data_IF_985063079207
#
_entry.id   IF_985063079207
#
_cell.length_a   1.000
_cell.length_b   1.000
_cell.length_c   1.000
_cell.angle_alpha   90.00
_cell.angle_beta   90.00
_cell.angle_gamma   90.00
#
_symmetry.space_group_name_H-M   'P 1'
#
loop_
_entity.id
_entity.type
_entity.pdbx_description
1 polymer ?
#
# COMPACT_ATOMS: atom_id res chain seq x y z
N UNK A 1 28.94 88.04 -30.55
CA UNK A 1 27.76 87.17 -29.87
C UNK A 1 28.19 85.72 -29.38
N UNK A 2 28.55 85.32 -28.30
CA UNK A 2 29.07 84.56 -27.61
C UNK A 2 28.21 84.38 -26.65
N UNK A 3 27.70 82.69 -26.52
CA UNK A 3 26.90 82.57 -25.48
C UNK A 3 27.37 80.91 -25.14
N UNK A 4 28.03 81.51 -23.76
CA UNK A 4 28.40 80.80 -23.01
C UNK A 4 27.63 79.74 -22.77
N UNK A 5 27.60 78.17 -22.70
CA UNK A 5 26.68 77.32 -21.61
C UNK A 5 27.44 76.96 -20.40
N UNK A 6 26.65 77.02 -20.01
CA UNK A 6 26.85 76.49 -18.26
C UNK A 6 26.34 75.37 -18.05
N UNK A 7 27.91 74.15 -17.71
CA UNK A 7 27.45 72.87 -17.57
C UNK A 7 26.83 72.82 -16.09
N UNK A 8 26.11 72.36 -15.68
CA UNK A 8 25.87 72.04 -14.31
C UNK A 8 26.28 70.60 -14.07
N UNK A 9 26.82 70.41 -13.13
CA UNK A 9 27.33 68.99 -12.87
C UNK A 9 26.52 68.23 -11.96
N UNK A 10 25.29 67.47 -12.15
CA UNK A 10 24.61 67.00 -11.44
C UNK A 10 25.63 65.54 -10.16
N UNK A 11 25.61 66.08 -9.00
CA UNK A 11 26.13 64.55 -8.58
C UNK A 11 25.33 63.59 -8.27
N UNK A 12 25.44 62.88 -8.46
CA UNK A 12 24.39 61.46 -8.01
C UNK A 12 24.92 60.91 -7.22
N UNK A 13 24.46 60.83 -5.87
CA UNK A 13 24.41 60.25 -4.48
C UNK A 13 24.09 58.72 -4.74
N UNK A 14 24.68 58.21 -5.02
CA UNK A 14 24.07 56.85 -4.20
C UNK A 14 24.20 56.13 -2.67
N UNK A 15 22.75 56.02 -2.68
CA UNK A 15 22.73 55.32 -1.07
C UNK A 15 22.98 54.29 -1.54
N UNK A 16 23.22 53.53 -1.09
CA UNK A 16 23.33 51.77 -0.96
C UNK A 16 22.40 51.30 0.02
N UNK A 17 21.46 50.85 -0.02
CA UNK A 17 20.70 50.36 0.63
C UNK A 17 21.36 48.69 0.81
N UNK A 18 21.68 48.70 1.88
CA UNK A 18 21.83 47.30 2.49
C UNK A 18 20.76 46.66 3.00
N UNK A 19 19.99 46.45 2.05
CA UNK A 19 18.47 45.23 2.69
C UNK A 19 19.19 44.10 3.09
N UNK A 20 19.21 43.91 3.77
CA UNK A 20 19.34 42.15 4.80
C UNK A 20 18.45 41.46 4.06
N UNK A 21 18.45 40.90 3.38
CA UNK A 21 17.88 39.88 2.63
C UNK A 21 17.85 38.25 3.53
N UNK A 22 16.42 38.79 4.45
CA UNK A 22 16.19 37.97 5.51
C UNK A 22 15.68 36.53 4.23
N UNK A 23 16.83 35.39 4.28
CA UNK A 23 16.62 34.36 3.22
C UNK A 23 15.65 33.33 4.98
N UNK A 24 14.18 33.75 4.35
CA UNK A 24 13.56 33.16 5.07
C UNK A 24 13.12 31.42 3.75
N UNK A 25 14.03 30.71 4.89
CA UNK A 25 13.78 29.26 4.46
C UNK A 25 12.25 28.74 4.20
N UNK A 26 11.84 28.97 3.27
CA UNK A 26 10.60 28.67 2.61
C UNK A 26 10.76 27.14 2.96
N UNK A 27 9.64 27.13 3.67
CA UNK A 27 9.42 25.46 4.80
C UNK A 27 8.87 24.59 3.89
N UNK A 28 9.71 23.98 3.53
CA UNK A 28 9.36 22.70 2.63
C UNK A 28 8.40 21.80 2.95
N UNK A 29 7.82 21.79 1.86
CA UNK A 29 6.01 21.28 1.81
C UNK A 29 6.67 19.69 2.54
N UNK A 30 6.03 19.29 3.47
CA UNK A 30 5.97 18.10 3.99
C UNK A 30 4.87 17.26 3.38
N UNK A 31 4.89 16.99 2.27
CA UNK A 31 4.17 16.33 1.23
C UNK A 31 3.10 14.60 1.92
N UNK A 32 4.20 14.17 2.59
CA UNK A 32 3.97 12.92 3.22
C UNK A 32 2.72 13.10 4.25
N UNK A 33 2.90 13.94 5.29
CA UNK A 33 2.14 14.67 6.45
C UNK A 33 1.12 15.54 5.91
N UNK A 34 1.43 15.84 5.14
CA UNK A 34 0.11 16.76 4.00
C UNK A 34 -1.11 16.02 3.63
N UNK A 35 -0.63 14.68 2.79
CA UNK A 35 -1.70 13.64 2.02
C UNK A 35 -1.90 12.72 3.16
N UNK A 36 -1.48 12.60 4.69
CA UNK A 36 -1.85 11.88 5.77
C UNK A 36 -3.46 12.73 6.47
N UNK A 37 -2.70 13.91 6.54
CA UNK A 37 -3.97 15.47 6.70
C UNK A 37 -4.92 15.01 5.63
N UNK A 38 -4.75 14.95 4.78
CA UNK A 38 -5.89 15.01 3.77
C UNK A 38 -6.92 13.67 4.14
N UNK A 39 -6.14 12.44 3.62
CA UNK A 39 -6.79 11.23 4.02
C UNK A 39 -7.68 11.11 5.34
N UNK A 40 -7.36 11.27 6.43
CA UNK A 40 -7.90 11.50 8.06
C UNK A 40 -9.70 12.45 7.74
N UNK A 41 -9.11 13.64 7.38
CA UNK A 41 -10.37 14.43 6.26
C UNK A 41 -11.16 13.66 5.85
N UNK A 42 -10.92 13.12 4.81
CA UNK A 42 -11.91 12.28 3.82
C UNK A 42 -12.59 11.05 4.95
N UNK A 43 -12.06 10.56 5.56
CA UNK A 43 -12.36 9.23 6.45
C UNK A 43 -13.30 10.27 7.75
N UNK A 44 -13.00 10.67 7.92
CA UNK A 44 -13.88 11.58 9.38
C UNK A 44 -15.35 12.21 8.34
N UNK A 45 -15.16 12.40 7.62
CA UNK A 45 -16.09 12.97 6.18
C UNK A 45 -17.04 12.07 5.79
N UNK A 46 -16.05 10.73 5.40
CA UNK A 46 -17.48 9.53 5.80
C UNK A 46 -17.89 8.96 6.52
N UNK A 47 -17.15 8.71 7.73
CA UNK A 47 -17.57 8.26 9.27
C UNK A 47 -18.92 9.11 9.28
N UNK A 48 -19.18 10.83 9.16
CA UNK A 48 -20.46 11.68 9.22
C UNK A 48 -21.04 11.56 8.59
N UNK A 49 -20.79 11.11 7.31
CA UNK A 49 -21.88 10.77 6.15
C UNK A 49 -22.59 9.79 6.50
N UNK A 50 -22.02 8.48 7.26
CA UNK A 50 -22.59 7.06 7.03
C UNK A 50 -23.37 6.64 8.64
N UNK A 51 -23.23 8.01 9.44
CA UNK A 51 -23.73 8.15 10.72
C UNK A 51 -25.40 8.77 10.28
N UNK A 52 -25.18 9.60 9.26
CA UNK A 52 -26.18 10.59 9.36
C UNK A 52 -27.36 9.70 8.11
N UNK A 53 -26.87 8.95 7.62
CA UNK A 53 -27.26 8.10 6.14
C UNK A 53 -28.11 6.94 7.70
N UNK A 54 -27.29 6.71 8.46
CA UNK A 54 -27.99 5.54 9.63
C UNK A 54 -28.72 6.21 10.24
N UNK A 55 -28.98 7.47 10.73
CA UNK A 55 -29.93 8.42 11.69
C UNK A 55 -31.25 8.07 10.75
N UNK A 56 -30.68 8.66 9.56
CA UNK A 56 -32.52 8.75 8.66
C UNK A 56 -32.82 7.70 8.33
N UNK A 57 -32.15 6.22 8.81
CA UNK A 57 -33.04 5.10 8.28
C UNK A 57 -33.26 4.44 9.45
N UNK A 58 -32.97 4.80 10.82
CA UNK A 58 -33.57 5.19 11.91
C UNK A 58 -34.74 5.71 12.45
N UNK A 59 -34.82 6.73 11.62
CA UNK A 59 -35.94 7.37 11.99
C UNK A 59 -37.03 7.23 11.12
N UNK A 60 -37.15 6.10 10.21
CA UNK A 60 -37.81 5.70 9.45
C UNK A 60 -38.52 4.33 10.10
N UNK A 61 -37.95 4.02 11.34
CA UNK A 61 -38.60 2.83 12.25
C UNK A 61 -39.76 3.21 12.54
N UNK A 62 -40.66 2.76 12.61
CA UNK A 62 -41.96 3.10 12.70
C UNK A 62 -42.36 2.68 14.53
N UNK A 63 -41.35 1.21 15.32
CA UNK A 63 -41.56 1.22 16.38
C UNK A 63 -40.55 1.88 17.67
N UNK A 64 -41.54 2.65 18.13
CA UNK A 64 -40.29 3.61 18.85
C UNK A 64 -38.84 3.36 19.85
N UNK A 65 -39.25 1.99 20.40
CA UNK A 65 -38.21 1.14 20.81
C UNK A 65 -37.06 0.67 19.82
N UNK A 66 -37.33 0.05 18.78
CA UNK A 66 -36.50 -0.20 17.71
C UNK A 66 -36.04 0.84 16.78
N UNK A 67 -36.68 2.29 16.74
CA UNK A 67 -36.06 3.53 16.50
C UNK A 67 -34.97 3.64 17.54
N UNK A 68 -35.06 3.43 18.78
CA UNK A 68 -33.92 4.11 19.87
C UNK A 68 -32.98 2.99 19.78
N UNK A 69 -32.94 1.87 19.92
CA UNK A 69 -32.14 0.82 19.61
C UNK A 69 -31.22 1.23 18.14
N UNK A 70 -31.98 1.01 17.16
CA UNK A 70 -31.59 1.78 15.58
C UNK A 70 -30.26 3.13 15.98
N UNK A 71 -30.74 4.13 17.07
CA UNK A 71 -29.79 5.29 16.49
C UNK A 71 -28.99 5.08 17.92
N UNK A 72 -28.98 4.26 18.95
CA UNK A 72 -27.83 4.47 19.92
C UNK A 72 -27.04 3.33 19.02
N UNK A 73 -27.58 1.98 18.20
CA UNK A 73 -26.35 1.76 17.24
C UNK A 73 -25.46 2.42 16.56
N UNK A 74 -26.40 3.28 15.75
CA UNK A 74 -26.04 4.12 14.88
C UNK A 74 -24.37 5.16 14.96
N UNK A 75 -24.94 5.65 16.20
CA UNK A 75 -23.88 6.37 17.08
C UNK A 75 -22.71 5.43 17.88
N UNK A 76 -22.79 4.12 18.20
CA UNK A 76 -21.94 3.49 18.30
C UNK A 76 -20.77 3.19 17.22
N UNK A 77 -21.72 2.68 16.23
CA UNK A 77 -20.60 2.59 14.99
C UNK A 77 -20.23 3.74 14.50
N UNK A 78 -20.26 5.24 14.53
CA UNK A 78 -20.11 6.14 14.52
C UNK A 78 -18.72 6.64 15.24
N UNK A 79 -18.68 6.07 16.32
CA UNK A 79 -17.92 6.05 17.35
C UNK A 79 -16.26 5.54 16.79
N UNK A 80 -16.67 4.01 16.38
CA UNK A 80 -15.94 2.94 16.21
C UNK A 80 -15.39 3.78 14.90
N UNK A 81 -15.96 4.11 13.78
CA UNK A 81 -15.30 4.71 12.51
C UNK A 81 -14.80 5.49 12.98
N UNK A 82 -14.82 6.75 13.48
CA UNK A 82 -14.17 8.02 14.87
C UNK A 82 -12.66 7.14 14.67
N UNK A 83 -12.59 5.94 15.64
CA UNK A 83 -11.32 5.49 16.41
C UNK A 83 -10.31 5.04 15.18
N UNK A 84 -11.23 4.42 14.22
CA UNK A 84 -10.35 3.87 13.16
C UNK A 84 -9.79 4.67 12.35
N UNK A 85 -10.57 6.06 11.59
CA UNK A 85 -9.80 7.23 11.24
C UNK A 85 -8.99 7.70 11.87
N UNK A 86 -8.53 7.47 12.97
CA UNK A 86 -7.81 8.27 14.27
C UNK A 86 -6.56 7.20 14.02
N UNK A 87 -6.77 6.11 14.25
CA UNK A 87 -5.70 5.23 13.66
C UNK A 87 -4.94 4.79 12.85
N UNK A 88 -5.68 4.81 11.76
CA UNK A 88 -5.27 5.24 10.22
C UNK A 88 -4.37 6.66 10.53
N UNK A 89 -4.86 7.42 10.79
CA UNK A 89 -4.09 8.70 10.59
C UNK A 89 -2.47 8.74 11.26
N UNK A 90 -2.80 7.81 12.98
CA UNK A 90 -1.32 7.51 13.55
C UNK A 90 -0.76 6.71 12.65
N UNK A 91 -1.27 5.78 11.90
CA UNK A 91 -0.45 4.72 11.22
C UNK A 91 0.54 5.59 9.76
N UNK A 92 -0.32 6.36 9.48
CA UNK A 92 0.32 7.15 8.28
C UNK A 92 1.56 7.90 8.57
N UNK A 93 0.99 8.91 10.03
CA UNK A 93 2.03 9.53 10.68
C UNK A 93 3.66 9.11 10.91
N UNK A 94 3.11 7.42 11.58
CA UNK A 94 4.58 6.83 11.44
C UNK A 94 4.72 6.45 10.62
N UNK A 95 4.72 5.94 9.33
CA UNK A 95 5.23 6.21 8.09
C UNK A 95 5.55 7.04 7.50
N UNK A 96 4.94 8.34 7.59
CA UNK A 96 5.75 8.96 6.94
C UNK A 96 7.24 9.77 8.23
N UNK A 97 7.01 9.11 9.18
CA UNK A 97 8.93 9.77 9.81
C UNK A 97 9.81 8.77 9.33
N UNK A 98 9.16 7.52 8.81
CA UNK A 98 10.44 6.79 8.24
C UNK A 98 10.43 6.87 6.75
N UNK A 99 9.41 7.46 5.69
CA UNK A 99 9.50 7.73 4.17
C UNK A 99 10.01 8.97 4.15
N UNK A 100 9.70 9.65 4.67
CA UNK A 100 10.16 11.14 4.69
C UNK A 100 9.38 12.57 4.45
N UNK A 101 9.78 13.31 4.11
CA UNK A 101 8.95 14.33 3.51
C UNK A 101 8.36 14.48 2.50
N UNK A 102 9.28 13.69 1.32
CA UNK A 102 9.13 14.04 -0.09
C UNK A 102 7.85 13.48 -0.63
N UNK A 103 6.97 13.71 -1.68
CA UNK A 103 5.93 12.95 -2.13
C UNK A 103 6.39 11.86 -2.72
N UNK A 104 5.70 10.91 -2.77
CA UNK A 104 6.27 9.41 -3.36
C UNK A 104 5.54 9.29 -4.70
N UNK A 105 6.41 9.16 -5.75
CA UNK A 105 6.08 9.86 -6.96
C UNK A 105 7.58 8.95 -7.85
N UNK A 106 7.62 7.59 -7.48
CA UNK A 106 8.66 6.95 -8.44
C UNK A 106 8.78 7.38 -9.69
N UNK A 107 9.62 7.26 -10.31
CA UNK A 107 9.69 7.43 -11.91
C UNK A 107 9.62 6.47 -12.91
N UNK A 108 8.93 5.75 -13.13
CA UNK A 108 8.35 4.55 -14.00
C UNK A 108 8.83 4.65 -15.53
N UNK A 109 10.27 4.07 -16.05
CA UNK A 109 10.59 4.63 -17.25
C UNK A 109 10.55 3.33 -17.70
N UNK A 110 9.75 2.43 -18.83
CA UNK A 110 9.46 1.44 -19.53
C UNK A 110 10.56 0.55 -20.11
N UNK A 111 11.64 1.20 -20.15
CA UNK A 111 13.02 0.75 -20.44
C UNK A 111 13.79 0.32 -19.49
N UNK A 112 13.11 0.62 -18.56
CA UNK A 112 14.43 -0.10 -17.39
C UNK A 112 13.32 -1.36 -17.18
N UNK A 113 12.14 -1.84 -17.18
CA UNK A 113 11.96 -3.12 -17.34
C UNK A 113 11.59 -4.04 -18.30
N UNK A 114 11.63 -5.45 -18.48
CA UNK A 114 11.59 -6.30 -19.59
C UNK A 114 12.56 -7.27 -19.75
N UNK A 115 12.49 -8.40 -18.67
CA UNK A 115 12.95 -9.48 -18.65
C UNK A 115 12.01 -10.78 -17.77
N UNK A 116 12.48 -12.15 -17.29
CA UNK A 116 12.06 -12.72 -16.31
C UNK A 116 11.90 -12.06 -14.70
N UNK A 117 11.07 -11.98 -13.97
CA UNK A 117 11.04 -11.89 -12.34
C UNK A 117 11.88 -13.28 -12.00
N UNK A 118 13.24 -13.11 -11.69
CA UNK A 118 14.04 -14.11 -10.94
C UNK A 118 14.72 -13.53 -10.24
N UNK A 119 14.43 -12.58 -9.36
CA UNK A 119 14.85 -11.82 -8.07
C UNK A 119 14.43 -12.99 -6.95
N UNK A 120 15.92 -13.46 -6.55
CA UNK A 120 16.31 -14.47 -5.43
C UNK A 120 14.95 -14.79 -4.24
N UNK A 121 14.19 -14.05 -3.46
CA UNK A 121 13.36 -13.81 -2.60
C UNK A 121 12.04 -14.25 -3.17
N UNK A 122 11.38 -13.29 -5.14
CA UNK A 122 10.63 -13.56 -5.23
C UNK A 122 10.53 -13.90 -6.73
N UNK A 123 10.71 -15.33 -6.77
CA UNK A 123 10.94 -15.83 -8.60
C UNK A 123 10.06 -16.09 -8.92
N UNK A 124 9.28 -14.94 -9.77
CA UNK A 124 7.71 -15.90 -10.51
C UNK A 124 7.86 -16.35 -11.86
N UNK A 125 8.30 -17.70 -11.91
CA UNK A 125 8.25 -18.44 -13.22
C UNK A 125 6.89 -18.06 -14.06
N UNK A 126 6.78 -18.22 -14.99
CA UNK A 126 4.94 -18.77 -15.85
C UNK A 126 4.97 -19.75 -15.51
N UNK A 127 3.59 -20.56 -15.65
CA UNK A 127 3.40 -21.98 -15.12
C UNK A 127 3.75 -22.45 -14.21
N UNK A 128 3.87 -21.77 -13.24
CA UNK A 128 4.10 -21.84 -11.65
C UNK A 128 2.99 -21.99 -10.44
N UNK A 129 2.61 -22.59 -10.02
CA UNK A 129 1.62 -22.61 -8.98
C UNK A 129 1.81 -23.00 -7.34
N UNK A 130 1.89 -21.86 -6.87
CA UNK A 130 2.15 -22.30 -5.15
C UNK A 130 0.89 -22.00 -4.30
N UNK A 131 0.93 -22.87 -3.55
CA UNK A 131 -0.81 -23.64 -2.35
C UNK A 131 -0.53 -23.57 -1.15
N UNK A 132 -0.64 -22.33 -0.09
CA UNK A 132 -0.86 -22.31 0.93
C UNK A 132 -2.01 -22.72 1.63
N UNK A 133 -1.99 -23.06 2.71
CA UNK A 133 -3.32 -23.53 3.93
C UNK A 133 -3.09 -22.22 5.50
N UNK A 134 -3.97 -22.48 5.32
CA UNK A 134 -4.05 -21.95 6.88
C UNK A 134 -5.15 -22.02 7.92
N UNK A 135 -5.28 -21.19 9.43
CA UNK A 135 -6.73 -20.77 9.67
C UNK A 135 -6.45 -19.38 9.41
N UNK A 136 -7.97 -19.32 9.45
CA UNK A 136 -8.40 -17.62 9.42
C UNK A 136 -9.08 -17.46 10.41
N UNK A 137 -9.77 -16.30 10.86
CA UNK A 137 -11.10 -15.91 12.15
C UNK A 137 -12.42 -16.13 11.17
N UNK A 138 -12.34 -16.90 9.71
CA UNK A 138 -13.34 -16.97 9.06
C UNK A 138 -13.16 -18.36 8.71
N UNK A 139 -12.25 -18.78 8.95
CA UNK A 139 -12.17 -20.41 9.04
C UNK A 139 -11.09 -20.96 8.11
N UNK A 140 -10.95 -22.17 7.61
CA UNK A 140 -9.51 -22.82 6.86
C UNK A 140 -9.54 -22.22 5.57
N UNK A 141 -8.28 -21.62 5.14
CA UNK A 141 -8.30 -21.21 3.86
C UNK A 141 -7.34 -22.06 3.47
N UNK A 142 -7.85 -22.10 2.13
CA UNK A 142 -6.63 -22.53 1.05
C UNK A 142 -6.67 -21.65 -0.33
N UNK A 143 -5.27 -21.42 -0.78
CA UNK A 143 -4.92 -20.22 -1.16
C UNK A 143 -4.25 -20.75 -2.82
N UNK A 144 -4.60 -20.80 -4.12
CA UNK A 144 -3.41 -21.22 -4.70
C UNK A 144 -3.14 -19.76 -5.58
N UNK A 145 -1.81 -19.00 -5.44
CA UNK A 145 -0.90 -18.98 -6.38
C UNK A 145 -0.71 -18.63 -7.37
N UNK A 146 -1.17 -18.45 -8.78
CA UNK A 146 -0.70 -19.04 -10.06
C UNK A 146 0.19 -17.88 -10.67
N UNK A 147 1.48 -18.24 -11.58
CA UNK A 147 2.07 -16.94 -12.07
C UNK A 147 2.09 -17.62 -13.35
N UNK A 148 0.84 -16.78 -14.28
CA UNK A 148 0.57 -17.24 -15.19
C UNK A 148 1.00 -16.87 -16.50
N UNK A 149 0.96 -17.36 -17.78
CA UNK A 149 1.33 -17.19 -18.49
C UNK A 149 0.82 -15.45 -19.60
N UNK A 150 -0.27 -15.47 -18.56
CA UNK A 150 -0.60 -13.70 -19.25
C UNK A 150 0.51 -12.44 -19.08
N UNK A 151 -0.17 -11.43 -19.73
CA UNK A 151 0.72 -10.19 -19.50
C UNK A 151 -0.33 -8.89 -19.32
N UNK A 152 -0.03 -7.97 -18.69
CA UNK A 152 -0.83 -6.81 -18.82
C UNK A 152 -0.12 -5.69 -18.93
N UNK A 153 -0.20 -4.91 -19.88
CA UNK A 153 0.83 -3.46 -19.53
C UNK A 153 -0.15 -2.24 -19.19
N UNK A 154 0.84 -2.04 -18.12
CA UNK A 154 0.37 -0.79 -16.77
C UNK A 154 1.95 0.44 -16.98
N UNK A 155 1.46 1.66 -17.56
CA UNK A 155 2.35 2.69 -17.57
C UNK A 155 2.80 2.76 -18.39
N UNK A 156 3.09 1.66 -19.63
CA UNK A 156 3.94 1.01 -20.91
C UNK A 156 5.08 -0.10 -20.19
N UNK A 157 4.59 -0.81 -19.06
CA UNK A 157 4.87 -1.81 -18.77
C UNK A 157 4.69 -3.40 -19.09
N UNK A 158 5.25 -4.15 -19.40
CA UNK A 158 4.64 -5.33 -19.59
C UNK A 158 4.90 -6.18 -18.42
N UNK A 159 3.76 -6.57 -17.69
CA UNK A 159 3.39 -6.81 -16.44
C UNK A 159 3.33 -8.58 -16.76
N UNK A 160 3.85 -9.73 -15.76
CA UNK A 160 3.71 -10.59 -15.58
C UNK A 160 2.11 -10.79 -14.34
N UNK A 161 1.35 -11.68 -14.76
CA UNK A 161 0.26 -11.87 -14.61
C UNK A 161 -0.04 -13.03 -13.18
N UNK A 162 -0.13 -12.92 -12.17
CA UNK A 162 -0.62 -13.81 -11.38
C UNK A 162 -2.33 -13.64 -11.21
N UNK A 163 -2.75 -15.30 -10.87
CA UNK A 163 -3.86 -15.64 -10.56
C UNK A 163 -3.55 -16.19 -8.86
N UNK A 164 -4.28 -15.08 -8.24
CA UNK A 164 -4.27 -15.19 -6.43
C UNK A 164 -5.80 -15.39 -6.72
N UNK A 165 -6.40 -16.95 -5.58
CA UNK A 165 -7.64 -17.38 -5.59
C UNK A 165 -7.26 -18.02 -4.22
N UNK A 166 -8.38 -17.66 -3.01
CA UNK A 166 -8.86 -17.99 -1.71
C UNK A 166 -9.95 -18.98 -1.85
N UNK A 167 -9.92 -19.54 -1.01
CA UNK A 167 -11.03 -20.67 -0.73
C UNK A 167 -11.44 -20.60 0.94
N UNK A 168 -12.42 -19.90 1.61
CA UNK A 168 -12.44 -20.47 2.93
C UNK A 168 -13.70 -21.57 3.37
N UNK A 169 -13.19 -22.49 3.95
CA UNK A 169 -13.74 -23.60 3.89
C UNK A 169 -14.01 -24.86 2.72
N UNK A 170 -13.49 -23.96 1.55
CA UNK A 170 -13.64 -24.24 -0.03
C UNK A 170 -15.24 -24.10 -0.33
N UNK A 171 -15.07 -22.68 -0.13
CA UNK A 171 -16.49 -22.00 -0.93
C UNK A 171 -15.12 -20.77 -1.10
N UNK A 172 -14.98 -20.30 -2.49
CA UNK A 172 -14.24 -19.14 -3.00
C UNK A 172 -14.47 -18.22 -2.19
N UNK A 173 -13.60 -16.89 -2.06
CA UNK A 173 -13.85 -16.21 -0.78
C UNK A 173 -13.17 -15.12 -1.71
N UNK A 174 -12.27 -15.06 -2.20
CA UNK A 174 -11.51 -14.42 -3.26
C UNK A 174 -10.91 -14.87 -4.11
N UNK A 175 -11.16 -13.51 -5.74
CA UNK A 175 -10.26 -13.85 -7.20
C UNK A 175 -9.49 -12.89 -7.26
N UNK A 176 -8.11 -12.70 -7.34
CA UNK A 176 -7.42 -11.53 -7.52
C UNK A 176 -6.42 -11.82 -8.39
N UNK A 177 -6.16 -10.82 -9.86
CA UNK A 177 -5.28 -10.65 -10.49
C UNK A 177 -4.23 -9.60 -9.66
N UNK A 178 -2.54 -10.28 -10.01
CA UNK A 178 -1.55 -9.16 -9.52
C UNK A 178 -0.63 -9.10 -10.36
N UNK A 179 -0.21 -7.81 -11.13
CA UNK A 179 0.69 -7.22 -11.98
C UNK A 179 1.84 -7.19 -11.07
N UNK A 180 3.17 -7.99 -11.89
CA UNK A 180 4.13 -7.92 -11.51
C UNK A 180 5.39 -7.43 -12.24
N UNK A 181 6.13 -6.58 -12.26
CA UNK A 181 7.62 -6.40 -12.92
C UNK A 181 8.56 -6.13 -12.49
N UNK A 182 9.87 -6.88 -13.02
CA UNK A 182 11.41 -6.68 -12.67
C UNK A 182 11.88 -5.59 -13.13
N UNK A 183 12.49 -4.56 -12.49
CA UNK A 183 13.59 -3.68 -12.87
C UNK A 183 14.72 -4.26 -13.49
N UNK A 184 15.64 -3.39 -13.51
CA UNK A 184 16.97 -3.92 -14.50
C UNK A 184 18.34 -3.90 -13.09
N UNK A 185 17.12 -3.26 -12.38
CA UNK A 185 18.12 -3.66 -10.58
C UNK A 185 18.27 -4.79 -9.93
N UNK A 186 17.02 -5.68 -10.45
CA UNK A 186 16.28 -6.83 -9.81
C UNK A 186 15.24 -6.37 -9.00
N UNK A 187 14.74 -5.46 -8.52
CA UNK A 187 13.74 -4.66 -7.58
C UNK A 187 12.46 -5.81 -8.40
N UNK A 188 11.43 -6.07 -7.35
CA UNK A 188 9.84 -6.12 -8.24
C UNK A 188 9.21 -5.11 -7.80
N UNK A 189 8.76 -5.09 -8.86
CA UNK A 189 7.61 -3.78 -8.43
C UNK A 189 6.19 -4.35 -8.65
N UNK A 190 5.63 -4.00 -7.82
CA UNK A 190 3.99 -4.32 -8.17
C UNK A 190 3.57 -3.28 -8.64
N UNK A 191 2.26 -3.52 -9.55
CA UNK A 191 1.99 -2.43 -10.26
C UNK A 191 0.35 -2.19 -10.67
N UNK A 192 -0.28 -3.26 -9.89
CA UNK A 192 -1.56 -2.96 -9.88
C UNK A 192 -2.22 -4.45 -8.93
N UNK A 193 -3.61 -4.47 -8.99
CA UNK A 193 -4.28 -5.77 -8.75
C UNK A 193 -5.87 -5.15 -9.13
N UNK A 194 -5.92 -6.57 -9.51
CA UNK A 194 -7.88 -6.62 -9.77
C UNK A 194 -8.65 -7.75 -8.89
N UNK A 195 -8.87 -7.08 -7.13
CA UNK A 195 -9.67 -7.96 -6.87
C UNK A 195 -11.01 -8.06 -6.31
N UNK A 196 -11.41 -9.35 -6.50
CA UNK A 196 -12.97 -9.20 -6.50
C UNK A 196 -13.20 -10.45 -4.59
N UNK A 197 -14.11 -10.07 -3.89
CA UNK A 197 -14.43 -10.65 -2.59
C UNK A 197 -15.81 -11.11 -3.08
N UNK A 198 -15.91 -12.19 -2.98
CA UNK A 198 -16.99 -13.37 -2.98
C UNK A 198 -17.79 -14.00 -1.60
N UNK A 199 -18.93 -13.53 -2.06
CA UNK A 199 -20.19 -14.29 -1.07
C UNK A 199 -21.02 -15.25 -1.54
N UNK A 200 -21.01 -16.13 -1.11
CA UNK A 200 -22.46 -16.97 -1.80
C UNK A 200 -21.77 -17.52 -3.38
N UNK A 201 -21.07 -17.09 -3.95
CA UNK A 201 -20.60 -17.20 -5.18
C UNK A 201 -21.27 -15.58 -6.21
N UNK A 202 -21.37 -14.68 -5.23
CA UNK A 202 -21.92 -13.38 -6.22
C UNK A 202 -20.13 -12.50 -5.12
N UNK A 203 -19.72 -11.42 -6.03
CA UNK A 203 -18.94 -10.91 -6.21
C UNK A 203 -19.64 -9.32 -5.25
N UNK A 204 -19.39 -9.14 -4.68
CA UNK A 204 -19.93 -8.27 -2.96
C UNK A 204 -18.63 -6.76 -2.65
N UNK A 205 -17.39 -6.84 -3.34
CA UNK A 205 -16.46 -5.91 -3.22
C UNK A 205 -15.71 -6.65 -4.34
N UNK A 206 -15.17 -5.32 -4.64
CA UNK A 206 -13.83 -4.52 -5.26
C UNK A 206 -13.19 -3.83 -4.87
N UNK A 207 -12.85 -3.85 -3.05
CA UNK A 207 -12.43 -3.22 -2.18
C UNK A 207 -10.89 -3.61 -2.53
N UNK A 208 -9.72 -2.60 -2.29
CA UNK A 208 -8.19 -3.01 -3.16
C UNK A 208 -7.82 -2.59 -4.37
N UNK A 209 -8.89 -3.20 -5.21
CA UNK A 209 -8.13 -3.27 -6.48
C UNK A 209 -7.74 -1.73 -6.72
N UNK A 210 -6.52 -1.34 -7.31
CA UNK A 210 -5.94 -0.51 -8.11
C UNK A 210 -5.41 -0.51 -9.34
N UNK A 211 -4.72 0.35 -9.94
CA UNK A 211 -4.33 0.02 -11.51
C UNK A 211 -3.15 1.41 -11.26
N UNK A 212 -1.47 1.06 -11.05
CA UNK A 212 -0.89 2.41 -11.79
C UNK A 212 -0.93 3.06 -12.76
N UNK A 213 -0.49 4.37 -12.68
CA UNK A 213 -1.24 5.48 -13.09
C UNK A 213 -2.81 6.20 -12.97
N UNK A 214 -3.49 5.43 -12.67
CA UNK A 214 -4.95 5.48 -12.71
C UNK A 214 -5.21 6.00 -11.42
N UNK A 215 -6.52 7.12 -11.17
CA UNK A 215 -6.69 7.94 -9.90
C UNK A 215 -5.58 8.27 -9.39
N UNK A 216 -4.12 8.35 -9.55
CA UNK A 216 -3.03 8.85 -8.68
C UNK A 216 -2.39 7.70 -8.36
N UNK A 217 -2.74 6.15 -8.32
CA UNK A 217 -2.48 5.06 -7.79
C UNK A 217 -0.78 5.16 -8.59
N UNK A 218 0.13 4.41 -7.58
CA UNK A 218 1.54 4.67 -7.76
C UNK A 218 2.27 2.90 -7.35
N UNK A 219 2.81 2.36 -8.57
CA UNK A 219 3.66 0.88 -8.25
C UNK A 219 4.43 1.49 -6.73
N UNK A 220 4.20 0.30 -6.50
CA UNK A 220 5.80 -0.21 -5.14
C UNK A 220 6.31 -0.68 -5.44
N UNK A 221 7.66 -1.21 -4.65
CA UNK A 221 8.18 -2.00 -4.57
C UNK A 221 7.80 -3.43 -3.83
N UNK A 222 7.59 -4.81 -4.23
CA UNK A 222 6.83 -5.75 -3.52
C UNK A 222 8.44 -6.18 -2.80
N UNK A 223 9.52 -6.13 -3.75
CA UNK A 223 10.82 -7.24 -3.09
C UNK A 223 12.25 -6.34 -4.12
N UNK A 224 12.65 -6.02 -2.92
CA UNK A 224 14.10 -5.45 -2.89
C UNK A 224 15.12 -6.17 -4.31
N UNK A 225 15.83 -5.67 -4.74
CA UNK A 225 16.72 -6.40 -5.28
C UNK A 225 17.86 -6.96 -4.09
N UNK A 226 18.24 -6.32 -3.42
CA UNK A 226 19.60 -6.19 -2.51
C UNK A 226 18.93 -5.83 -0.71
N UNK A 227 17.63 -6.89 -0.08
CA UNK A 227 16.81 -6.35 0.99
C UNK A 227 18.45 -6.33 1.73
N UNK A 228 18.54 -5.12 2.77
CA UNK A 228 19.11 -4.84 4.07
C UNK A 228 18.06 -4.38 5.58
N UNK A 229 18.50 -4.94 6.16
CA UNK A 229 17.52 -5.21 7.32
C UNK A 229 17.61 -3.10 7.94
N UNK A 230 16.04 -3.26 7.92
CA UNK A 230 15.48 -2.30 8.47
C UNK A 230 15.34 -0.79 7.18
N UNK A 231 15.48 -1.62 6.38
CA UNK A 231 14.98 -0.97 5.05
C UNK A 231 13.12 -1.37 5.12
N UNK A 232 12.74 -0.33 4.81
CA UNK A 232 11.20 0.09 4.60
C UNK A 232 10.75 1.01 3.50
N UNK A 233 9.71 0.66 3.04
CA UNK A 233 9.27 0.83 1.67
C UNK A 233 7.74 0.64 1.36
N UNK A 234 7.54 1.33 0.60
CA UNK A 234 5.70 0.95 -0.13
C UNK A 234 5.49 -0.06 -0.81
N UNK A 235 4.95 -1.12 -0.53
CA UNK A 235 4.42 -2.20 -2.12
C UNK A 235 3.37 -1.33 -2.62
N UNK A 236 2.81 -0.94 -2.22
CA UNK A 236 1.63 -0.02 -3.59
C UNK A 236 1.50 1.30 -2.66
N UNK A 237 0.93 1.89 -3.31
CA UNK A 237 0.04 3.57 -3.12
C UNK A 237 -0.97 3.76 -4.43
N UNK A 238 -2.20 3.85 -3.12
CA UNK A 238 -3.46 4.50 -3.68
C UNK A 238 -4.14 5.15 -2.75
N UNK A 239 -4.09 6.14 -2.54
CA UNK A 239 -4.81 6.91 -1.17
C UNK A 239 -5.88 6.83 -0.70
N UNK A 240 -6.06 6.01 0.58
CA UNK A 240 -7.05 4.92 1.19
C UNK A 240 -7.86 4.00 0.49
N UNK A 241 -6.76 3.48 -0.30
CA UNK A 241 -7.42 2.38 -1.24
C UNK A 241 -6.26 0.84 -1.31
N UNK A 242 -5.05 1.64 -1.11
CA UNK A 242 -4.14 0.45 -1.48
C UNK A 242 -2.83 1.49 -0.98
N UNK A 243 -2.12 1.10 0.55
CA UNK A 243 -1.41 1.83 1.32
C UNK A 243 -0.45 0.75 1.73
N UNK A 244 0.14 -0.13 1.51
CA UNK A 244 0.97 -1.23 2.28
C UNK A 244 2.35 -0.85 2.06
N UNK A 245 2.84 -1.68 2.96
CA UNK A 245 4.37 -1.01 3.57
C UNK A 245 5.00 -2.34 4.30
N UNK A 246 6.47 -2.22 3.73
CA UNK A 246 7.07 -3.44 4.50
C UNK A 246 8.22 -2.93 4.95
N UNK A 247 8.48 -3.51 6.01
CA UNK A 247 10.26 -3.28 6.82
C UNK A 247 10.68 -4.90 6.77
N UNK A 248 12.37 -4.44 5.91
CA UNK A 248 13.31 -6.14 6.37
C UNK A 248 13.60 -6.03 7.75
N UNK A 249 12.70 -7.58 8.24
CA UNK A 249 14.07 -7.62 9.60
C UNK A 249 14.88 -8.00 9.93
N UNK A 250 14.98 -9.39 9.15
CA UNK A 250 16.26 -10.05 9.36
C UNK A 250 16.45 -11.07 7.85
N UNK A 251 17.41 -10.72 7.40
CA UNK A 251 18.25 -11.99 5.95
C UNK A 251 18.72 -13.49 6.46
N UNK A 252 18.58 -13.39 8.20
CA UNK A 252 18.75 -14.80 8.43
C UNK A 252 17.46 -15.83 9.90
N UNK A 253 16.52 -15.14 8.77
CA UNK A 253 15.14 -16.21 9.57
C UNK A 253 15.41 -17.05 8.81
N UNK A 254 14.61 -18.21 9.71
CA UNK A 254 14.04 -20.00 9.40
C UNK A 254 12.77 -20.18 9.64
N UNK A 255 12.45 -20.98 8.92
CA UNK A 255 10.72 -21.57 8.20
C UNK A 255 10.78 -23.19 7.99
N UNK A 256 10.20 -23.65 8.77
CA UNK A 256 9.46 -24.80 8.91
C UNK A 256 7.76 -24.92 8.65
N UNK A 257 7.34 -25.35 7.12
CA UNK A 257 6.52 -25.27 6.77
C UNK A 257 6.08 -26.70 6.05
N UNK A 258 5.08 -27.45 5.90
CA UNK A 258 5.07 -28.39 5.01
C UNK A 258 5.98 -28.77 3.78
N UNK A 259 5.95 -27.64 2.50
CA UNK A 259 6.50 -27.85 1.17
C UNK A 259 8.42 -27.90 1.94
N UNK A 260 8.62 -28.02 3.02
CA UNK A 260 10.04 -28.20 3.72
C UNK A 260 10.76 -27.21 5.00
N UNK A 261 11.50 -27.45 4.89
CA UNK A 261 12.66 -26.64 5.97
C UNK A 261 13.54 -25.70 5.28
N UNK A 262 13.21 -24.15 6.13
CA UNK A 262 14.08 -22.91 5.23
C UNK A 262 15.32 -22.49 6.05
N UNK A 263 16.23 -21.94 5.37
CA UNK A 263 17.58 -21.18 6.11
C UNK A 263 18.13 -20.10 5.88
N UNK A 264 18.30 -19.01 6.69
CA UNK A 264 18.91 -17.79 5.39
C UNK A 264 17.63 -16.83 5.05
N UNK A 265 15.92 -17.12 5.12
CA UNK A 265 14.99 -16.61 5.01
C UNK A 265 14.84 -15.08 5.05
N UNK A 266 14.40 -13.93 4.31
CA UNK A 266 14.37 -12.48 4.79
C UNK A 266 12.43 -12.95 5.25
N UNK A 267 12.68 -12.18 6.36
CA UNK A 267 11.47 -11.63 6.64
C UNK A 267 11.60 -10.48 7.23
N UNK A 268 10.39 -10.21 6.31
CA UNK A 268 9.70 -8.67 6.16
C UNK A 268 8.54 -8.68 7.54
N UNK A 269 8.06 -7.76 7.57
CA UNK A 269 7.05 -6.93 8.96
C UNK A 269 6.36 -6.65 7.54
N UNK A 270 5.21 -6.88 7.37
CA UNK A 270 3.88 -6.14 6.37
C UNK A 270 2.89 -5.58 7.20
N UNK A 271 2.57 -4.05 6.92
CA UNK A 271 1.43 -3.41 7.26
C UNK A 271 0.90 -2.49 6.48
N UNK A 272 -0.60 -2.11 7.14
CA UNK A 272 -1.31 -0.94 6.13
C UNK A 272 -1.73 -0.04 6.79
N UNK A 273 -1.58 1.29 6.77
CA UNK A 273 -2.09 2.15 7.22
C UNK A 273 -3.62 2.21 7.57
N UNK A 274 -4.24 1.44 6.10
CA UNK A 274 -5.44 1.27 6.25
C UNK A 274 -5.83 0.30 7.43
N UNK A 275 -5.30 -0.66 7.56
CA UNK A 275 -5.86 -1.83 9.17
C UNK A 275 -4.34 -1.50 9.93
N UNK A 276 -4.30 -0.50 11.09
CA UNK A 276 -3.11 -0.66 11.23
C UNK A 276 -3.07 -1.68 12.34
N UNK A 277 -3.85 -2.57 13.13
CA UNK A 277 -3.90 -3.66 13.64
C UNK A 277 -3.49 -4.75 13.21
N UNK A 278 -3.86 -4.44 11.66
CA UNK A 278 -2.96 -6.11 11.06
C UNK A 278 -1.75 -5.96 10.56
N UNK A 279 -1.16 -6.80 11.21
CA UNK A 279 0.46 -6.99 11.00
C UNK A 279 0.44 -8.54 11.03
N UNK A 280 1.55 -8.61 9.66
CA UNK A 280 2.26 -9.72 9.46
C UNK A 280 3.62 -9.96 8.99
N UNK A 281 4.37 -11.29 9.57
CA UNK A 281 5.53 -11.43 9.49
C UNK A 281 5.71 -12.14 8.25
N UNK A 282 5.92 -11.81 7.05
CA UNK A 282 6.18 -12.91 5.74
C UNK A 282 7.85 -13.54 5.99
N UNK A 283 7.81 -14.53 5.47
CA UNK A 283 9.32 -15.01 4.91
C UNK A 283 8.95 -15.92 3.83
N UNK A 284 10.58 -15.17 2.94
CA UNK A 284 10.73 -15.10 1.70
C UNK A 284 12.22 -16.76 1.85
N UNK A 285 12.20 -17.68 1.26
CA UNK A 285 13.19 -18.26 0.43
C UNK A 285 13.85 -17.78 -0.31
N UNK A 286 15.08 -17.95 -0.50
CA UNK A 286 15.75 -17.72 -1.61
C UNK A 286 15.56 -19.02 -2.62
N UNK A 287 15.14 -18.87 -4.10
CA UNK A 287 14.80 -19.82 -4.93
C UNK A 287 13.46 -20.14 -5.07
N UNK A 288 12.57 -19.94 -4.13
CA UNK A 288 11.48 -20.27 -3.95
C UNK A 288 10.53 -19.06 -3.75
N UNK A 289 10.48 -18.05 -3.04
CA UNK A 289 9.60 -16.98 -2.78
C UNK A 289 8.99 -16.78 -1.43
N UNK A 290 7.75 -16.87 -1.08
CA UNK A 290 6.96 -16.66 0.22
C UNK A 290 6.58 -18.43 0.72
N UNK A 291 7.49 -18.35 1.87
CA UNK A 291 6.93 -19.91 1.81
C UNK A 291 5.99 -19.66 3.57
N UNK A 292 6.06 -18.64 4.50
CA UNK A 292 5.34 -18.39 5.43
C UNK A 292 4.57 -17.13 5.47
N UNK A 293 3.16 -16.82 6.17
CA UNK A 293 3.07 -15.99 6.48
C UNK A 293 2.51 -16.35 8.06
N UNK A 294 2.79 -15.28 8.98
CA UNK A 294 2.59 -15.31 10.23
C UNK A 294 1.50 -13.57 10.79
N UNK A 295 0.32 -14.04 10.97
CA UNK A 295 -0.15 -12.96 11.52
C UNK A 295 0.24 -12.93 13.34
N UNK A 296 0.55 -11.69 13.28
CA UNK A 296 1.03 -11.24 14.21
C UNK A 296 0.04 -11.23 16.17
N UNK A 297 -1.03 -10.79 15.37
CA UNK A 297 -2.01 -10.59 16.85
C UNK A 297 -2.41 -11.87 16.78
N UNK A 298 -2.73 -13.40 16.14
CA UNK A 298 -3.42 -14.23 16.20
C UNK A 298 -2.49 -15.34 16.34
N UNK A 299 -1.24 -14.97 15.73
CA UNK A 299 -0.33 -16.32 15.69
C UNK A 299 -0.99 -17.40 14.81
N UNK A 300 -1.54 -17.30 14.14
CA UNK A 300 -2.24 -18.42 12.72
C UNK A 300 -0.98 -17.92 11.38
N UNK A 301 -0.93 -19.07 10.81
CA UNK A 301 0.15 -19.42 10.30
C UNK A 301 -0.39 -19.84 9.08
N UNK A 302 0.22 -18.89 7.84
CA UNK A 302 -0.56 -19.52 6.12
C UNK A 302 0.63 -19.94 5.79
N UNK A 303 0.45 -21.28 5.50
CA UNK A 303 2.18 -21.86 5.04
C UNK A 303 1.74 -22.52 3.66
N UNK A 304 3.32 -22.52 2.57
CA UNK A 304 3.44 -22.90 1.79
C UNK A 304 3.05 -24.52 1.94
N UNK A 305 2.28 -25.54 1.46
CA UNK A 305 1.85 -26.75 1.22
C UNK A 305 3.01 -27.13 0.26
N UNK A 306 2.94 -26.80 -1.05
CA UNK A 306 3.20 -27.77 -2.11
C UNK A 306 3.92 -26.04 -3.50
N UNK A 307 5.02 -26.58 -4.17
CA UNK A 307 4.78 -25.69 -5.62
C UNK A 307 4.52 -26.48 -6.76
N UNK A 308 3.94 -26.75 -8.02
CA UNK A 308 3.90 -27.36 -8.83
C UNK A 308 4.36 -26.46 -10.08
N UNK A 309 4.83 -26.73 -11.37
CA UNK A 309 5.15 -26.20 -12.44
C UNK A 309 4.78 -27.57 -13.52
N UNK A 310 4.09 -26.30 -14.47
CA UNK A 310 3.93 -27.26 -15.83
C UNK A 310 4.71 -27.31 -16.85
#
# INVERSE_FOLDING_TARGET
>A
MDKTVRTMAVTAALLVFAGSLDHGVAKTRDACRDTARMAARACEGSARSDKLLALGICDNVADASAARTCADQAASDAKDAHQSCEDQRKARQAACQRLGAAAYDPPIDPANFGGPIDNPFFPLVPGTTFVYEGPTPDGFEHEEFVVTHETRTILGVVCTTVHDSSTINGVLAEDTRDYFAQDKQGNVWYFGENSLELAGGLVVSTEGSWTGGVDGAKPGIIMEAHPAKGDFYRQEFLLGTAEDLAENITLDATATVPAGSFDHCLQTEETSPLEPDALEDKYYAAGVGNVLIVDRETGDRTELIRITTE
#
